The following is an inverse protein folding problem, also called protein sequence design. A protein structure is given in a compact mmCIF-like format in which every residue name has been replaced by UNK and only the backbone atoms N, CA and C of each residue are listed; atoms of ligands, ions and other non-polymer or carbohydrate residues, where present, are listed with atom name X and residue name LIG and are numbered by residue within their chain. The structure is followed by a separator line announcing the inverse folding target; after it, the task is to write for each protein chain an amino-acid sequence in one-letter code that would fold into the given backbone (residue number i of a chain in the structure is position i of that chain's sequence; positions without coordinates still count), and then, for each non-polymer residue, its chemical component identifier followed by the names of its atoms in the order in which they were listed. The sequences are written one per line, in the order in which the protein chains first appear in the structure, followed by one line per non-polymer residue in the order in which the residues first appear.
data_IF_174866899777
#
_entry.id   IF_174866899777
#
_cell.length_a   1.000
_cell.length_b   1.000
_cell.length_c   1.000
_cell.angle_alpha   90.00
_cell.angle_beta   90.00
_cell.angle_gamma   90.00
#
_symmetry.space_group_name_H-M   'P 1'
#
loop_
_entity.id
_entity.type
_entity.pdbx_description
1 polymer ?
#
# COMPACT_ATOMS: atom_id res chain seq x y z
N UNK A 1 11.09 -76.52 -23.83
CA UNK A 1 12.38 -76.32 -24.73
C UNK A 1 12.90 -74.65 -23.84
N UNK A 2 13.07 -74.31 -23.43
CA UNK A 2 15.12 -74.43 -23.21
C UNK A 2 15.52 -72.74 -23.96
N UNK A 3 15.88 -72.04 -23.24
CA UNK A 3 17.33 -72.06 -22.46
C UNK A 3 17.22 -70.42 -22.55
N UNK A 4 17.80 -69.49 -21.46
CA UNK A 4 19.14 -69.59 -20.48
C UNK A 4 20.12 -68.77 -20.91
N UNK A 5 19.99 -67.97 -19.57
CA UNK A 5 20.74 -66.97 -18.93
C UNK A 5 22.03 -67.31 -19.51
N UNK A 6 22.94 -66.43 -19.55
CA UNK A 6 23.37 -65.40 -18.15
C UNK A 6 24.44 -63.89 -18.45
N UNK A 7 24.34 -63.35 -17.63
CA UNK A 7 25.17 -62.72 -16.81
C UNK A 7 26.15 -61.90 -17.58
N UNK A 8 26.44 -60.69 -17.23
CA UNK A 8 27.99 -60.01 -17.17
C UNK A 8 27.48 -58.58 -15.98
N UNK A 9 28.42 -58.90 -14.77
CA UNK A 9 28.77 -57.63 -14.13
C UNK A 9 29.59 -57.06 -14.01
N UNK A 10 30.40 -55.73 -14.27
CA UNK A 10 31.42 -55.16 -14.12
C UNK A 10 30.78 -53.65 -13.45
N UNK A 11 31.07 -53.44 -12.14
CA UNK A 11 31.82 -52.90 -11.34
C UNK A 11 32.71 -51.54 -11.96
N UNK A 12 32.86 -50.62 -11.26
CA UNK A 12 33.62 -49.92 -11.18
C UNK A 12 33.22 -48.27 -10.12
N UNK A 13 33.54 -47.88 -9.27
CA UNK A 13 34.12 -46.94 -8.37
C UNK A 13 34.25 -45.95 -8.69
N UNK A 14 33.56 -45.18 -7.43
CA UNK A 14 33.82 -44.31 -6.31
C UNK A 14 35.21 -43.02 -7.19
N UNK A 15 34.42 -42.00 -6.60
CA UNK A 15 35.19 -40.97 -5.91
C UNK A 15 34.45 -39.61 -5.59
N UNK A 16 34.65 -39.62 -4.20
CA UNK A 16 34.41 -38.19 -3.49
C UNK A 16 35.56 -37.19 -3.76
N UNK A 17 35.58 -36.05 -3.39
CA UNK A 17 35.97 -35.39 -3.11
C UNK A 17 35.31 -33.45 -3.18
N UNK A 18 35.35 -32.89 -2.10
CA UNK A 18 35.27 -32.23 -1.10
C UNK A 18 34.85 -31.45 -1.05
N UNK A 19 34.73 -30.43 0.46
CA UNK A 19 34.71 -29.58 0.67
C UNK A 19 35.76 -28.94 0.72
N UNK A 20 35.50 -27.64 -0.11
CA UNK A 20 36.60 -26.30 0.99
C UNK A 20 35.80 -24.81 1.41
N UNK A 21 35.64 -25.20 3.14
CA UNK A 21 35.59 -23.64 4.11
C UNK A 21 37.40 -23.58 3.89
N UNK A 22 36.89 -21.95 3.60
CA UNK A 22 37.82 -21.19 3.78
C UNK A 22 37.46 -20.07 4.68
N UNK A 23 38.54 -20.03 6.13
CA UNK A 23 38.34 -19.97 7.31
C UNK A 23 39.60 -18.46 6.95
N UNK A 24 38.95 -17.07 7.88
CA UNK A 24 39.84 -16.09 8.21
C UNK A 24 41.05 -16.41 8.66
N UNK A 25 41.74 -15.67 8.26
CA UNK A 25 43.43 -14.98 8.38
C UNK A 25 44.14 -13.78 8.36
N UNK A 26 43.65 -13.16 9.69
CA UNK A 26 44.19 -12.15 9.52
C UNK A 26 46.38 -12.16 9.98
N UNK A 27 46.71 -11.29 9.22
CA UNK A 27 48.12 -11.36 9.48
C UNK A 27 48.51 -9.88 9.82
N UNK A 28 48.88 -9.70 10.50
CA UNK A 28 49.74 -7.85 11.39
C UNK A 28 51.50 -8.42 10.98
N UNK A 29 51.65 -6.93 10.65
CA UNK A 29 53.47 -6.51 10.93
C UNK A 29 54.33 -7.03 10.13
N UNK A 30 54.85 -6.35 9.64
CA UNK A 30 56.32 -5.99 9.68
C UNK A 30 56.66 -4.82 9.12
N UNK A 31 57.51 -3.64 10.47
CA UNK A 31 58.39 -2.07 10.00
C UNK A 31 59.78 -2.71 9.40
N UNK A 32 59.72 -1.90 8.52
CA UNK A 32 61.14 -1.78 8.35
C UNK A 32 61.61 -0.71 7.51
N UNK A 33 61.81 0.21 8.21
CA UNK A 33 62.89 1.49 7.91
C UNK A 33 63.95 1.71 6.74
N UNK A 34 63.68 2.67 6.04
CA UNK A 34 65.23 3.37 5.26
C UNK A 34 64.80 4.52 4.08
N UNK A 35 65.25 5.57 5.48
CA UNK A 35 66.12 7.08 4.84
C UNK A 35 65.73 7.60 3.29
N UNK A 36 65.05 9.04 3.85
CA UNK A 36 65.87 9.94 2.74
C UNK A 36 65.70 9.97 1.28
N UNK A 37 64.40 10.92 0.87
CA UNK A 37 64.53 12.03 -0.60
C UNK A 37 63.78 12.50 -0.07
N UNK A 38 64.81 14.30 0.19
CA UNK A 38 63.53 15.62 -0.17
C UNK A 38 63.02 15.47 -1.27
N UNK A 39 61.84 15.68 -1.24
CA UNK A 39 61.23 15.81 -2.65
C UNK A 39 60.27 17.23 -2.24
N UNK A 40 60.39 18.72 -2.69
CA UNK A 40 59.94 19.32 -2.39
C UNK A 40 58.33 19.50 -3.10
N UNK A 41 57.36 18.51 -2.64
CA UNK A 41 55.92 18.90 -3.10
C UNK A 41 54.99 19.74 -2.77
N UNK A 42 54.78 20.82 -3.74
CA UNK A 42 53.24 21.99 -3.34
C UNK A 42 52.24 21.02 -2.55
N UNK A 43 52.35 22.45 -1.76
CA UNK A 43 50.99 21.88 -0.50
C UNK A 43 49.61 22.42 -1.27
N UNK A 44 49.00 21.81 -1.70
CA UNK A 44 48.01 21.52 -2.41
C UNK A 44 46.79 22.52 -1.35
N UNK A 45 46.78 23.10 -1.49
CA UNK A 45 45.41 24.16 -0.38
C UNK A 45 44.18 22.90 -0.22
N UNK A 46 44.42 22.85 1.36
CA UNK A 46 43.04 22.38 1.93
C UNK A 46 41.67 23.12 1.42
N UNK A 47 40.66 22.60 0.78
CA UNK A 47 39.57 23.35 0.74
C UNK A 47 38.97 23.72 1.79
N UNK A 48 38.84 24.87 1.63
CA UNK A 48 38.23 26.28 2.50
C UNK A 48 36.84 25.66 2.43
N UNK A 49 36.54 25.09 3.71
CA UNK A 49 35.27 24.78 4.45
C UNK A 49 34.53 25.67 4.63
N UNK A 50 33.63 25.99 3.48
CA UNK A 50 32.48 27.69 3.57
C UNK A 50 31.61 27.04 4.65
N UNK A 51 31.67 27.97 5.83
CA UNK A 51 30.97 27.50 6.67
C UNK A 51 29.50 27.11 6.04
N UNK A 52 29.05 26.09 6.25
CA UNK A 52 27.01 26.27 5.75
C UNK A 52 26.35 26.46 7.05
N UNK A 53 25.66 27.65 6.58
CA UNK A 53 25.22 28.72 7.56
C UNK A 53 24.10 27.66 7.67
N UNK A 54 24.09 27.46 8.92
CA UNK A 54 22.99 26.75 9.60
C UNK A 54 21.59 27.85 9.66
N UNK A 55 21.12 27.97 9.28
CA UNK A 55 19.75 28.93 9.48
C UNK A 55 18.77 28.08 10.73
N UNK A 56 19.58 28.51 11.90
CA UNK A 56 18.45 28.48 12.98
C UNK A 56 17.53 29.33 12.96
N UNK A 57 16.24 28.88 12.92
CA UNK A 57 15.08 29.84 12.55
C UNK A 57 14.99 30.35 14.06
N UNK A 58 14.85 31.94 13.21
CA UNK A 58 14.47 32.82 13.61
C UNK A 58 13.51 32.98 15.11
N UNK A 59 13.60 32.91 16.13
CA UNK A 59 12.37 32.97 17.40
C UNK A 59 11.47 33.62 16.88
N UNK A 60 10.26 32.69 16.80
CA UNK A 60 8.65 33.64 16.20
C UNK A 60 8.31 34.54 17.62
N UNK A 61 8.96 35.98 17.09
CA UNK A 61 8.28 37.19 18.59
C UNK A 61 7.10 37.50 18.29
N UNK A 62 6.38 38.05 19.41
CA UNK A 62 5.13 39.21 18.90
C UNK A 62 4.99 40.22 18.17
N UNK A 63 6.13 41.04 18.02
CA UNK A 63 6.42 41.54 17.08
C UNK A 63 6.46 41.07 15.62
N UNK A 64 6.95 40.15 15.82
CA UNK A 64 7.01 39.55 14.19
C UNK A 64 5.87 38.98 13.56
N UNK A 65 5.13 38.02 14.49
CA UNK A 65 3.87 38.17 14.30
C UNK A 65 2.53 38.99 14.29
N UNK A 66 2.65 40.10 14.95
CA UNK A 66 1.62 41.39 14.42
C UNK A 66 2.12 41.97 12.94
N UNK A 67 3.36 42.06 12.82
CA UNK A 67 3.88 42.60 11.60
C UNK A 67 3.47 41.68 10.47
N UNK A 68 3.44 40.75 10.42
CA UNK A 68 3.45 39.18 8.93
C UNK A 68 1.46 39.36 9.01
N UNK A 69 1.06 39.59 10.10
CA UNK A 69 -0.73 39.93 10.07
C UNK A 69 -1.03 40.95 9.69
N UNK A 70 -0.18 42.48 9.96
CA UNK A 70 -0.58 43.59 9.21
C UNK A 70 -0.29 43.41 7.65
N UNK A 71 0.91 42.54 7.27
CA UNK A 71 1.26 42.38 6.21
C UNK A 71 0.08 41.72 5.23
N UNK A 72 -0.17 40.72 5.91
CA UNK A 72 -1.19 39.95 5.47
C UNK A 72 -2.44 40.64 4.61
N UNK A 73 -3.10 41.38 6.15
CA UNK A 73 -4.13 42.03 5.93
C UNK A 73 -3.99 43.40 4.16
N UNK A 74 -2.80 43.57 4.55
CA UNK A 74 -2.26 44.51 3.61
C UNK A 74 -2.10 44.11 2.33
N UNK A 75 -1.56 42.82 2.43
CA UNK A 75 -1.76 42.36 0.87
C UNK A 75 -2.84 41.53 0.44
N UNK A 76 -3.66 41.23 1.33
CA UNK A 76 -4.78 40.67 0.64
C UNK A 76 -6.11 41.43 0.70
N UNK A 77 -6.50 42.87 1.14
CA UNK A 77 -7.30 43.86 1.35
C UNK A 77 -7.92 43.68 0.22
N UNK A 78 -7.23 43.77 -1.14
CA UNK A 78 -7.76 43.75 -2.46
C UNK A 78 -9.12 42.97 -2.62
N UNK A 79 -8.78 41.38 -2.00
CA UNK A 79 -9.68 40.43 -2.17
C UNK A 79 -10.83 40.40 -1.19
N UNK A 80 -10.98 41.42 -0.18
CA UNK A 80 -12.00 41.23 1.31
C UNK A 80 -11.55 40.18 1.61
N UNK A 81 -10.65 40.25 2.33
CA UNK A 81 -10.11 38.97 3.09
C UNK A 81 -9.22 38.85 3.78
N UNK A 82 -9.33 39.02 5.46
CA UNK A 82 -8.74 39.62 6.46
C UNK A 82 -8.30 38.30 7.33
N UNK A 83 -7.59 38.63 7.69
CA UNK A 83 -6.95 37.75 9.22
C UNK A 83 -8.16 36.70 9.69
N UNK A 84 -9.35 37.55 10.64
CA UNK A 84 -10.46 37.05 10.30
C UNK A 84 -11.00 35.90 9.77
N UNK A 85 -11.19 35.91 8.79
CA UNK A 85 -11.89 34.89 7.59
C UNK A 85 -10.66 34.01 7.41
N UNK A 86 -9.79 34.20 7.45
CA UNK A 86 -8.51 32.68 7.51
C UNK A 86 -8.27 32.08 8.74
N UNK A 87 -8.65 33.35 10.01
CA UNK A 87 -8.59 32.32 11.79
C UNK A 87 -10.26 31.18 11.56
N UNK A 88 -11.26 31.69 10.98
CA UNK A 88 -12.26 31.09 10.59
C UNK A 88 -12.38 29.98 10.43
N UNK A 89 -11.31 29.86 8.47
CA UNK A 89 -11.07 28.44 8.36
C UNK A 89 -10.52 27.74 9.00
N UNK A 90 -9.52 28.15 9.45
CA UNK A 90 -8.42 27.36 10.19
C UNK A 90 -9.00 26.90 11.31
N UNK A 91 -9.95 27.41 12.23
CA UNK A 91 -10.83 26.89 13.36
C UNK A 91 -11.54 25.68 13.06
N UNK A 92 -12.50 26.36 11.83
CA UNK A 92 -13.60 24.63 11.03
C UNK A 92 -12.67 23.51 10.68
N UNK A 93 -11.56 23.86 10.04
CA UNK A 93 -10.72 23.20 9.40
C UNK A 93 -9.88 22.07 11.02
N UNK A 94 -9.79 22.81 12.04
CA UNK A 94 -9.08 22.03 12.97
C UNK A 94 -10.03 21.36 14.44
N UNK A 95 -11.21 22.02 13.84
CA UNK A 95 -12.09 21.17 14.09
C UNK A 95 -12.83 19.91 14.02
N UNK A 96 -12.91 20.29 12.41
CA UNK A 96 -13.53 19.03 11.59
C UNK A 96 -12.24 17.96 12.14
N UNK A 97 -10.65 18.23 11.78
CA UNK A 97 -10.03 17.44 11.79
C UNK A 97 -10.06 16.77 13.55
N UNK A 98 -10.05 17.25 14.68
CA UNK A 98 -10.66 16.68 16.23
C UNK A 98 -11.83 16.20 15.76
N UNK A 99 -12.54 16.59 14.91
CA UNK A 99 -13.85 15.84 14.81
C UNK A 99 -14.12 14.19 14.21
N UNK A 100 -12.88 14.52 13.35
CA UNK A 100 -12.75 12.79 12.44
C UNK A 100 -12.03 12.09 13.27
N UNK A 101 -10.87 12.26 13.91
CA UNK A 101 -9.99 11.59 14.99
C UNK A 101 -10.86 10.98 15.97
N UNK A 102 -11.84 11.76 16.86
CA UNK A 102 -12.54 11.44 17.83
C UNK A 102 -13.67 10.46 17.22
N UNK A 103 -14.26 11.00 16.06
CA UNK A 103 -14.94 9.96 15.43
C UNK A 103 -14.35 8.51 14.97
N UNK A 104 -13.25 8.58 14.76
CA UNK A 104 -12.90 7.26 14.20
C UNK A 104 -11.46 6.48 14.27
N UNK A 105 -11.32 7.27 16.44
CA UNK A 105 -10.58 6.32 17.29
C UNK A 105 -10.43 5.30 17.67
N UNK A 106 -11.48 4.64 17.30
CA UNK A 106 -11.96 3.09 17.15
C UNK A 106 -11.78 2.29 16.04
N UNK A 107 -11.55 2.66 14.89
CA UNK A 107 -11.18 1.97 13.24
C UNK A 107 -10.11 1.29 13.61
N UNK A 108 -10.28 -0.08 13.08
CA UNK A 108 -9.47 -0.68 13.31
C UNK A 108 -8.16 -0.55 12.36
N UNK A 109 -7.03 -0.67 12.41
CA UNK A 109 -4.94 -0.05 12.01
C UNK A 109 -4.74 -1.52 11.50
N UNK A 110 -5.87 -2.80 11.62
CA UNK A 110 -5.62 -3.62 10.74
C UNK A 110 -6.42 -4.48 10.20
N UNK A 111 -6.40 -5.26 9.12
CA UNK A 111 -7.06 -6.00 8.32
C UNK A 111 -6.73 -7.56 7.98
N UNK A 112 -8.09 -7.93 8.07
CA UNK A 112 -7.41 -9.56 7.59
C UNK A 112 -7.44 -9.98 5.92
N UNK A 113 -7.00 -10.54 5.88
CA UNK A 113 -6.41 -11.12 4.53
C UNK A 113 -6.17 -12.32 4.21
N UNK A 114 -6.95 -12.95 3.61
CA UNK A 114 -6.82 -14.38 2.71
C UNK A 114 -6.40 -14.61 1.66
N UNK A 115 -5.67 -15.13 1.65
CA UNK A 115 -5.19 -16.25 0.10
C UNK A 115 -5.70 -17.29 -0.42
N UNK A 116 -6.08 -16.74 -1.22
CA UNK A 116 -6.77 -18.32 -2.25
C UNK A 116 -6.34 -18.43 -3.70
N UNK A 117 -6.90 -19.31 -3.87
CA UNK A 117 -7.09 -19.36 -5.22
C UNK A 117 -8.67 -20.18 -5.78
N UNK A 118 -9.10 -20.17 -7.18
CA UNK A 118 -10.14 -20.36 -7.64
C UNK A 118 -10.35 -21.33 -8.67
N UNK A 119 -11.43 -21.88 -8.85
CA UNK A 119 -11.86 -22.55 -9.98
C UNK A 119 -12.94 -22.08 -10.71
N UNK A 120 -13.21 -21.13 -11.46
CA UNK A 120 -14.58 -20.66 -12.16
C UNK A 120 -15.22 -21.40 -13.24
N UNK A 121 -16.14 -21.92 -13.22
CA UNK A 121 -17.17 -22.94 -14.47
C UNK A 121 -18.77 -21.96 -14.57
N UNK A 122 -19.37 -22.05 -15.32
CA UNK A 122 -20.56 -21.67 -15.84
C UNK A 122 -21.90 -22.15 -15.31
N UNK A 123 -21.57 -23.72 -14.95
CA UNK A 123 -22.75 -24.11 -14.46
C UNK A 123 -22.67 -24.87 -13.16
N UNK A 124 -23.48 -25.11 -11.96
CA UNK A 124 -23.14 -26.30 -11.07
C UNK A 124 -22.99 -27.82 -11.17
N UNK A 125 -23.03 -28.21 -12.50
CA UNK A 125 -22.65 -29.34 -12.55
C UNK A 125 -21.80 -29.39 -12.81
N UNK A 126 -20.55 -28.78 -13.72
CA UNK A 126 -18.88 -28.34 -13.92
C UNK A 126 -18.36 -28.48 -12.36
N UNK A 127 -18.90 -27.55 -11.66
CA UNK A 127 -18.48 -27.34 -10.32
C UNK A 127 -18.43 -28.73 -9.42
N UNK A 128 -19.30 -29.39 -9.60
CA UNK A 128 -19.15 -30.75 -9.30
C UNK A 128 -18.59 -31.73 -9.50
N UNK A 129 -18.23 -31.54 -10.68
CA UNK A 129 -17.28 -32.44 -11.20
C UNK A 129 -16.59 -32.22 -11.13
N UNK A 130 -15.53 -30.77 -11.14
CA UNK A 130 -14.06 -30.38 -10.56
C UNK A 130 -13.82 -30.79 -9.14
N UNK A 131 -14.96 -30.74 -8.20
CA UNK A 131 -14.74 -31.38 -6.99
C UNK A 131 -15.01 -32.33 -6.66
N UNK A 132 -15.53 -33.53 -7.55
CA UNK A 132 -15.01 -35.03 -7.34
C UNK A 132 -13.60 -35.41 -8.12
N UNK A 133 -13.13 -34.57 -8.67
CA UNK A 133 -11.59 -34.44 -9.51
C UNK A 133 -10.62 -34.50 -8.33
N UNK A 134 -10.95 -33.20 -7.85
CA UNK A 134 -10.25 -32.76 -6.12
C UNK A 134 -10.41 -33.85 -5.04
N UNK A 135 -11.62 -34.16 -4.94
CA UNK A 135 -11.67 -35.78 -4.10
C UNK A 135 -10.55 -36.33 -4.49
N UNK A 136 -10.80 -37.07 -5.56
CA UNK A 136 -10.30 -38.22 -6.06
C UNK A 136 -8.29 -38.11 -6.25
N UNK A 137 -8.36 -36.36 -6.14
CA UNK A 137 -6.93 -35.98 -5.72
C UNK A 137 -5.97 -35.43 -6.52
N UNK A 138 -6.84 -35.01 -7.71
CA UNK A 138 -6.43 -34.24 -8.89
C UNK A 138 -5.74 -33.13 -8.44
N UNK A 139 -4.52 -32.37 -9.43
CA UNK A 139 -4.18 -31.39 -9.07
C UNK A 139 -5.44 -29.85 -9.42
N UNK A 140 -5.01 -29.05 -8.52
CA UNK A 140 -6.04 -27.69 -8.02
C UNK A 140 -5.81 -27.54 -9.91
N UNK A 141 -4.26 -26.74 -9.78
CA UNK A 141 -3.70 -25.92 -10.46
C UNK A 141 -4.21 -26.52 -12.26
N UNK A 142 -3.46 -27.66 -12.30
CA UNK A 142 -4.50 -28.43 -13.40
C UNK A 142 -5.98 -28.72 -13.70
N UNK A 143 -6.77 -28.28 -13.08
CA UNK A 143 -7.90 -28.60 -13.27
C UNK A 143 -8.48 -26.98 -13.42
N UNK A 144 -8.30 -26.08 -12.89
CA UNK A 144 -8.18 -24.60 -13.11
C UNK A 144 -7.57 -24.50 -14.49
N UNK A 145 -6.60 -24.72 -14.64
CA UNK A 145 -6.05 -24.84 -16.30
C UNK A 145 -7.09 -25.50 -17.19
N UNK A 146 -7.96 -26.21 -17.09
CA UNK A 146 -8.31 -26.96 -17.82
C UNK A 146 -9.72 -27.08 -17.81
N UNK A 147 -10.66 -26.27 -16.56
CA UNK A 147 -12.25 -26.23 -16.70
C UNK A 147 -11.98 -24.64 -16.33
N UNK A 148 -11.39 -24.05 -15.35
CA UNK A 148 -11.49 -21.98 -15.28
C UNK A 148 -11.75 -21.24 -16.53
N UNK A 149 -13.12 -21.11 -16.29
CA UNK A 149 -13.13 -19.97 -17.52
C UNK A 149 -12.83 -18.43 -17.30
N UNK A 150 -12.22 -18.20 -15.88
CA UNK A 150 -11.36 -16.97 -15.70
C UNK A 150 -9.78 -16.93 -16.29
N UNK A 151 -10.19 -16.45 -17.61
CA UNK A 151 -8.77 -16.48 -18.14
C UNK A 151 -7.18 -15.90 -17.59
N UNK A 152 -7.93 -14.77 -16.71
CA UNK A 152 -6.87 -13.76 -16.05
C UNK A 152 -5.78 -14.81 -14.71
N UNK A 153 -6.15 -15.80 -14.52
CA UNK A 153 -5.80 -16.53 -13.64
C UNK A 153 -5.77 -18.22 -13.42
N UNK A 154 -6.00 -18.57 -14.60
CA UNK A 154 -6.53 -19.83 -14.87
C UNK A 154 -5.10 -20.96 -15.05
N UNK A 155 -4.66 -20.27 -16.10
CA UNK A 155 -2.75 -20.34 -15.90
C UNK A 155 -1.94 -20.86 -14.86
N UNK A 156 -2.11 -19.68 -14.18
CA UNK A 156 -1.30 -19.65 -12.84
C UNK A 156 -2.19 -20.23 -11.93
N UNK A 157 -2.56 -21.43 -12.29
CA UNK A 157 -3.39 -22.39 -11.27
C UNK A 157 -4.65 -21.32 -10.31
N UNK A 158 -5.76 -20.43 -10.75
CA UNK A 158 -6.99 -19.67 -10.52
C UNK A 158 -5.84 -18.68 -9.13
N UNK A 159 -5.06 -18.46 -9.17
CA UNK A 159 -3.76 -17.36 -7.97
C UNK A 159 -5.00 -16.94 -7.88
N UNK A 160 -4.78 -16.03 -6.81
CA UNK A 160 -6.03 -14.56 -6.54
C UNK A 160 -4.57 -13.53 -5.34
N UNK A 161 -3.86 -14.01 -5.00
CA UNK A 161 -2.83 -13.97 -4.31
C UNK A 161 -3.43 -13.57 -2.96
N UNK A 162 -3.72 -12.32 -1.92
CA UNK A 162 -3.78 -11.60 -0.80
C UNK A 162 -4.93 -10.67 -1.25
N UNK A 163 -6.31 -10.72 -0.71
CA UNK A 163 -7.05 -9.78 -0.56
C UNK A 163 -8.28 -9.83 0.42
N UNK A 164 -8.55 -8.64 0.93
CA UNK A 164 -9.41 -8.47 2.30
C UNK A 164 -10.79 -8.66 1.51
N UNK A 165 -11.44 -8.58 2.64
CA UNK A 165 -13.00 -8.78 2.05
C UNK A 165 -13.64 -8.16 1.43
N UNK A 166 -13.40 -6.63 1.17
CA UNK A 166 -14.22 -5.67 0.40
C UNK A 166 -13.73 -5.67 -1.19
N UNK A 167 -12.03 -6.80 -1.98
CA UNK A 167 -12.07 -6.89 -3.01
C UNK A 167 -12.56 -7.83 -3.67
N UNK A 168 -13.54 -8.50 -3.38
CA UNK A 168 -14.07 -9.41 -4.42
C UNK A 168 -15.63 -9.24 -3.86
N UNK A 169 -16.39 -10.39 -4.34
CA UNK A 169 -18.25 -10.10 -4.74
C UNK A 169 -18.38 -10.67 -3.18
N UNK A 170 -19.17 -10.73 -2.43
CA UNK A 170 -19.99 -11.04 -0.85
C UNK A 170 -19.39 -12.16 -0.80
N UNK A 171 -20.50 -12.56 -1.78
CA UNK A 171 -20.77 -14.64 -1.91
C UNK A 171 -19.65 -14.71 -1.83
N UNK A 172 -18.52 -14.45 -2.48
CA UNK A 172 -17.16 -15.10 -2.88
C UNK A 172 -16.29 -14.85 -1.19
N UNK A 173 -16.51 -13.57 -0.92
CA UNK A 173 -15.78 -13.27 0.13
C UNK A 173 -15.85 -14.19 1.85
N UNK A 174 -17.36 -14.02 1.54
CA UNK A 174 -18.23 -14.83 2.87
C UNK A 174 -17.29 -16.46 3.13
N UNK A 175 -17.27 -16.94 1.58
CA UNK A 175 -17.13 -18.50 1.50
C UNK A 175 -15.24 -18.37 1.93
N UNK A 176 -14.80 -17.49 1.17
CA UNK A 176 -13.24 -17.82 1.77
C UNK A 176 -12.88 -17.26 2.93
N UNK A 177 -13.03 -16.23 3.17
CA UNK A 177 -12.81 -16.05 4.73
C UNK A 177 -13.56 -17.07 5.55
N UNK A 178 -14.70 -18.00 5.29
CA UNK A 178 -15.29 -19.11 6.77
C UNK A 178 -14.53 -20.25 6.35
N UNK A 179 -13.73 -20.65 5.46
CA UNK A 179 -12.78 -21.65 4.97
C UNK A 179 -11.38 -21.52 5.88
N UNK A 180 -11.08 -23.23 6.38
CA UNK A 180 -9.53 -23.21 7.32
C UNK A 180 -8.94 -23.13 5.89
N UNK A 181 -7.34 -22.87 6.37
CA UNK A 181 -6.25 -22.62 5.54
C UNK A 181 -5.95 -24.20 5.23
N UNK A 182 -6.20 -24.30 3.54
CA UNK A 182 -6.10 -25.62 3.34
C UNK A 182 -7.13 -25.96 2.58
N UNK A 183 -7.94 -25.91 3.06
CA UNK A 183 -9.70 -26.15 2.89
C UNK A 183 -10.62 -25.64 1.43
N UNK A 184 -11.21 -26.64 0.85
CA UNK A 184 -11.52 -26.26 -0.36
C UNK A 184 -13.24 -26.33 -0.25
N UNK A 185 -13.96 -24.86 -0.81
CA UNK A 185 -15.38 -24.37 -0.33
C UNK A 185 -16.09 -25.71 -1.49
N UNK A 186 -17.46 -25.70 -1.29
CA UNK A 186 -18.31 -26.24 -1.79
C UNK A 186 -18.80 -24.95 -2.96
N UNK A 187 -19.26 -25.87 -4.01
CA UNK A 187 -19.21 -24.28 -5.19
C UNK A 187 -20.16 -23.01 -4.89
N UNK A 188 -19.49 -21.95 -4.97
CA UNK A 188 -20.07 -20.86 -4.45
C UNK A 188 -20.39 -20.19 -5.42
N UNK A 189 -22.18 -19.79 -5.78
CA UNK A 189 -22.73 -18.69 -6.90
C UNK A 189 -22.73 -17.55 -6.44
N UNK A 190 -22.10 -16.97 -7.67
CA UNK A 190 -22.14 -15.91 -7.87
C UNK A 190 -22.37 -15.44 -9.45
N UNK A 191 -22.53 -13.82 -9.55
CA UNK A 191 -22.97 -13.15 -10.69
C UNK A 191 -21.78 -13.54 -11.68
N UNK A 192 -20.67 -14.40 -11.62
CA UNK A 192 -19.86 -14.62 -12.67
C UNK A 192 -20.38 -15.75 -12.80
N UNK A 193 -20.76 -16.76 -12.01
CA UNK A 193 -20.70 -18.54 -12.46
C UNK A 193 -20.40 -19.31 -10.92
N UNK A 194 -20.35 -20.43 -11.29
CA UNK A 194 -19.63 -21.14 -10.26
C UNK A 194 -18.52 -21.00 -9.45
N UNK A 195 -18.18 -20.87 -8.43
CA UNK A 195 -16.26 -20.92 -7.93
C UNK A 195 -16.16 -21.56 -7.15
N UNK A 196 -14.85 -22.36 -7.41
CA UNK A 196 -14.30 -23.14 -6.27
C UNK A 196 -13.63 -22.88 -5.46
N UNK A 197 -13.38 -22.47 -4.33
CA UNK A 197 -12.57 -21.80 -3.69
C UNK A 197 -11.45 -22.00 -2.92
N UNK A 198 -10.10 -22.62 -3.04
CA UNK A 198 -9.46 -22.97 -2.03
C UNK A 198 -8.48 -21.67 -1.59
N UNK A 199 -8.17 -21.63 0.26
CA UNK A 199 -7.68 -21.25 0.76
C UNK A 199 -6.23 -21.39 1.23
N UNK A 200 -5.45 -20.74 0.66
CA UNK A 200 -3.63 -21.42 0.71
C UNK A 200 -3.04 -20.41 1.97
N UNK A 201 -3.72 -19.01 2.72
CA UNK A 201 -3.29 -19.05 4.06
C UNK A 201 -3.97 -17.89 4.17
N UNK A 202 -3.89 -17.46 5.53
CA UNK A 202 -5.03 -16.38 6.14
C UNK A 202 -3.61 -15.63 7.10
N UNK A 203 -3.67 -14.16 7.28
CA UNK A 203 -3.19 -13.18 7.86
C UNK A 203 -3.89 -12.01 8.02
N UNK A 204 -3.28 -11.54 9.48
CA UNK A 204 -3.89 -10.29 9.81
C UNK A 204 -2.45 -8.90 9.17
N UNK A 205 -2.76 -8.09 8.49
CA UNK A 205 -2.18 -6.82 7.67
C UNK A 205 -1.92 -5.65 8.24
N UNK A 206 -1.53 -4.66 8.69
CA UNK A 206 -1.36 -3.43 8.74
C UNK A 206 -2.37 -2.71 7.80
N UNK A 207 -3.14 -2.06 8.07
CA UNK A 207 -4.00 -0.77 7.16
C UNK A 207 -2.88 -0.04 6.78
N UNK A 208 -3.03 0.53 5.33
CA UNK A 208 -1.83 1.37 4.89
C UNK A 208 -2.14 2.64 5.48
N UNK A 209 -1.47 4.02 5.64
CA UNK A 209 -1.92 5.13 5.95
C UNK A 209 -2.95 6.07 5.20
N UNK A 210 -2.37 5.55 3.90
CA UNK A 210 -3.31 6.37 2.77
C UNK A 210 -5.16 5.25 2.76
N UNK A 211 -5.15 4.24 2.78
CA UNK A 211 -6.24 3.58 2.92
C UNK A 211 -7.05 3.83 4.46
N UNK A 212 -6.27 3.88 5.29
CA UNK A 212 -6.74 4.61 6.88
C UNK A 212 -7.32 5.50 6.50
N UNK A 213 -6.78 6.83 6.30
CA UNK A 213 -7.31 8.66 5.37
C UNK A 213 -8.55 8.09 4.72
N UNK A 214 -8.77 7.06 3.89
CA UNK A 214 -10.13 7.11 3.31
C UNK A 214 -10.87 6.41 4.35
N UNK A 215 -10.59 5.20 5.09
CA UNK A 215 -11.75 4.69 5.93
C UNK A 215 -12.38 6.01 6.76
N UNK A 216 -11.29 6.76 7.12
CA UNK A 216 -11.57 8.22 8.22
C UNK A 216 -12.57 9.14 7.67
N UNK A 217 -12.30 9.23 6.26
CA UNK A 217 -12.96 10.43 5.64
C UNK A 217 -14.56 9.71 5.37
N UNK A 218 -14.77 8.31 4.84
CA UNK A 218 -15.93 7.42 4.62
C UNK A 218 -16.45 7.45 5.88
N UNK A 219 -16.67 6.86 6.75
CA UNK A 219 -17.25 7.31 8.27
C UNK A 219 -17.41 8.51 8.72
N UNK A 220 -16.83 9.71 8.57
CA UNK A 220 -17.04 11.17 8.80
C UNK A 220 -18.38 10.87 7.89
N UNK A 221 -18.19 10.71 6.21
CA UNK A 221 -19.27 11.15 5.30
C UNK A 221 -20.59 10.56 6.05
N UNK A 222 -20.45 9.20 6.38
CA UNK A 222 -21.51 8.55 6.77
C UNK A 222 -22.29 9.05 7.78
N UNK A 223 -21.02 9.51 8.91
CA UNK A 223 -22.24 9.94 9.94
C UNK A 223 -22.54 11.75 9.62
N UNK A 224 -21.75 12.05 8.87
CA UNK A 224 -22.76 13.68 8.44
C UNK A 224 -23.96 13.26 8.09
N UNK A 225 -23.86 12.79 7.01
CA UNK A 225 -24.84 11.74 6.38
C UNK A 225 -26.18 11.76 7.52
N UNK A 226 -25.87 10.70 8.04
CA UNK A 226 -26.56 10.23 9.84
C UNK A 226 -26.91 11.62 10.30
N UNK A 227 -26.07 12.57 10.82
CA UNK A 227 -26.56 13.97 11.19
C UNK A 227 -27.68 14.90 10.79
N UNK A 228 -27.78 15.03 9.50
CA UNK A 228 -28.63 15.69 8.36
C UNK A 228 -29.91 14.95 8.45
N UNK A 229 -29.66 13.97 8.80
CA UNK A 229 -31.34 13.00 8.48
C UNK A 229 -31.73 12.96 9.77
N UNK A 230 -31.19 13.36 10.99
CA UNK A 230 -31.75 12.86 12.11
C UNK A 230 -32.12 14.15 13.12
N UNK A 231 -31.10 15.28 12.56
CA UNK A 231 -31.34 16.86 13.25
C UNK A 231 -32.19 17.30 12.66
N UNK A 232 -33.66 17.91 13.42
CA UNK A 232 -34.66 19.08 12.98
C UNK A 232 -34.08 20.26 13.03
N UNK A 233 -33.18 20.88 13.82
CA UNK A 233 -31.96 22.25 13.57
C UNK A 233 -31.14 22.09 12.50
N UNK A 234 -30.80 21.38 11.82
CA UNK A 234 -29.93 21.76 10.57
C UNK A 234 -30.74 22.16 9.13
N UNK A 235 -30.63 23.22 8.85
CA UNK A 235 -31.42 24.23 7.90
C UNK A 235 -30.06 24.29 6.77
N UNK A 236 -30.70 23.34 6.07
CA UNK A 236 -29.54 23.64 4.40
C UNK A 236 -30.44 24.50 3.48
N UNK A 237 -29.89 25.76 3.07
CA UNK A 237 -30.72 26.86 2.16
C UNK A 237 -30.70 25.84 0.86
N UNK A 238 -31.90 25.54 0.46
CA UNK A 238 -31.84 25.01 -1.00
C UNK A 238 -31.05 25.62 -2.05
N UNK A 239 -31.30 26.65 -2.19
CA UNK A 239 -30.03 28.01 -2.75
C UNK A 239 -28.82 28.15 -2.36
N UNK A 240 -28.38 27.24 -1.75
CA UNK A 240 -26.55 27.42 -1.48
C UNK A 240 -25.83 27.71 -2.58
N UNK A 241 -26.11 27.13 -3.49
CA UNK A 241 -25.09 26.74 -4.97
C UNK A 241 -24.93 28.34 -5.59
N UNK A 242 -26.36 29.04 -5.44
CA UNK A 242 -26.28 30.55 -5.65
C UNK A 242 -25.16 31.78 -5.33
N UNK A 243 -24.72 31.30 -3.78
CA UNK A 243 -24.10 31.78 -3.00
C UNK A 243 -22.59 31.49 -2.82
N UNK A 244 -22.46 30.63 -3.77
CA UNK A 244 -21.11 30.02 -4.12
C UNK A 244 -20.31 30.67 -5.05
N UNK A 245 -19.50 31.48 -5.26
CA UNK A 245 -18.85 31.62 -6.98
C UNK A 245 -18.04 30.18 -7.70
N UNK A 246 -18.96 30.19 -8.63
CA UNK A 246 -18.73 29.11 -9.71
C UNK A 246 -16.91 28.95 -10.01
N UNK A 247 -16.19 29.92 -9.35
CA UNK A 247 -14.71 29.96 -9.78
C UNK A 247 -14.18 31.08 -8.61
N UNK A 248 -13.89 30.75 -8.37
CA UNK A 248 -12.84 31.78 -7.45
C UNK A 248 -11.88 32.33 -9.01
N UNK A 249 -12.36 33.96 -9.31
CA UNK A 249 -11.45 34.49 -10.76
C UNK A 249 -10.37 35.09 -9.83
N UNK A 250 -9.57 34.06 -10.33
CA UNK A 250 -7.99 33.77 -9.97
C UNK A 250 -7.39 34.77 -10.50
N UNK A 251 -7.06 35.61 -10.50
CA UNK A 251 -6.57 36.83 -11.00
C UNK A 251 -5.20 36.29 -12.00
N UNK A 252 -5.04 36.66 -13.07
CA UNK A 252 -4.01 35.99 -14.21
C UNK A 252 -2.66 36.00 -13.65
N UNK A 253 -2.52 36.43 -13.19
CA UNK A 253 -1.23 37.10 -13.10
C UNK A 253 -0.49 36.01 -11.87
N UNK A 254 -1.58 35.41 -10.77
CA UNK A 254 -1.21 34.12 -10.05
C UNK A 254 -1.13 32.55 -10.65
N UNK A 255 -1.93 32.57 -12.14
CA UNK A 255 -1.98 31.19 -12.95
C UNK A 255 -0.74 31.18 -13.44
N UNK A 256 0.26 32.36 -13.64
CA UNK A 256 1.57 32.10 -14.24
C UNK A 256 2.12 31.83 -13.60
N UNK A 257 2.18 32.01 -11.66
CA UNK A 257 3.31 31.59 -10.95
C UNK A 257 3.08 29.98 -10.78
N UNK A 258 1.38 29.55 -10.97
CA UNK A 258 1.43 28.39 -10.49
C UNK A 258 2.21 27.84 -11.52
N UNK A 259 1.41 27.60 -12.46
CA UNK A 259 2.54 27.26 -14.24
C UNK A 259 3.69 26.62 -13.69
N UNK A 260 4.60 27.66 -13.26
CA UNK A 260 5.94 28.03 -13.21
C UNK A 260 6.39 26.61 -12.67
N UNK A 261 5.53 26.81 -11.06
CA UNK A 261 6.02 25.65 -10.15
C UNK A 261 5.86 24.02 -10.59
N UNK A 262 4.91 23.86 -11.47
CA UNK A 262 4.61 22.71 -12.29
C UNK A 262 5.83 21.82 -13.02
N UNK A 263 6.52 22.80 -13.25
CA UNK A 263 7.37 21.98 -14.50
C UNK A 263 9.22 21.80 -13.92
#
# INVERSE_FOLDING_TARGET
SDEDTPLSEEDNSASADEETIIEDEAVSEQVDNLTDVQDTAEVDPTPEVTPTITLTPTPYTTELFAQNIKDFNTNYASFNFDIDQLREIFETQLLREKLVDELTQDLPRTKDEVWARHILVETSEEALEVLSLLEEGEDFHTLAARFSIDESNREQGGNLGWFDENMMVPEFSGAAFSLAEGEISEPIETTFGFHIIQVIGKRVSQVLPSEFTQRQQAAFAEWLAEQRNTRDDIEINPNWDQFVPNTPEVPQQYLAELFQLSQ
#
